data_IF_664209403260
#
_entry.id   IF_664209403260
#
_cell.length_a   1.000
_cell.length_b   1.000
_cell.length_c   1.000
_cell.angle_alpha   90.00
_cell.angle_beta   90.00
_cell.angle_gamma   90.00
#
_symmetry.space_group_name_H-M   'P 1'
#
loop_
_entity.id
_entity.type
_entity.pdbx_description
1 polymer ?
#
# COMPACT_ATOMS: atom_id res chain seq x y z
N UNK A 1 -7.78 0.01 -8.19
CA UNK A 1 -6.93 0.82 -6.89
C UNK A 1 -7.25 1.89 -6.81
N UNK A 2 -7.75 1.99 -5.17
CA UNK A 2 -7.38 3.75 -4.83
C UNK A 2 -6.33 4.14 -3.71
N UNK A 3 -6.22 5.19 -3.26
CA UNK A 3 -5.48 5.10 -2.05
C UNK A 3 -6.14 5.10 -1.01
N UNK A 4 -5.84 4.94 0.25
CA UNK A 4 -6.12 5.44 1.78
C UNK A 4 -5.16 5.91 2.21
N UNK A 5 -6.05 6.45 3.43
CA UNK A 5 -4.78 7.10 4.37
C UNK A 5 -4.66 6.01 5.63
N UNK A 6 -3.48 6.75 6.37
CA UNK A 6 -3.26 5.89 8.06
C UNK A 6 -2.69 7.47 8.59
N UNK A 7 -3.39 6.69 9.63
CA UNK A 7 -2.88 7.87 11.05
C UNK A 7 -1.75 6.78 11.92
N UNK A 8 -0.61 7.44 12.22
CA UNK A 8 0.03 6.81 13.15
C UNK A 8 0.13 7.51 14.28
N UNK A 9 -0.64 7.00 15.30
CA UNK A 9 -0.30 7.98 16.51
C UNK A 9 0.77 7.53 17.65
N UNK A 10 1.38 8.63 18.42
CA UNK A 10 2.30 9.16 18.87
C UNK A 10 1.51 8.74 20.00
N UNK A 11 1.67 7.75 20.89
CA UNK A 11 0.94 7.71 22.26
C UNK A 11 2.00 8.25 23.01
N UNK A 12 2.03 8.59 24.40
CA UNK A 12 2.50 9.34 25.28
C UNK A 12 3.08 8.11 26.48
N UNK A 13 4.34 7.97 26.42
CA UNK A 13 4.88 6.37 27.13
C UNK A 13 4.68 6.17 28.45
N UNK A 14 4.31 7.35 29.56
CA UNK A 14 3.74 7.59 30.79
C UNK A 14 2.39 7.36 31.04
N UNK A 15 1.58 7.24 30.19
CA UNK A 15 0.58 7.15 30.57
C UNK A 15 -0.69 5.64 31.03
N UNK A 16 -1.51 5.54 31.57
CA UNK A 16 -2.23 4.30 32.47
C UNK A 16 -3.15 4.00 31.20
N UNK A 17 -3.43 2.10 31.68
CA UNK A 17 -3.68 1.86 30.23
C UNK A 17 -5.35 2.20 30.24
N UNK A 18 -5.90 3.08 31.20
CA UNK A 18 -7.31 3.59 31.17
C UNK A 18 -7.50 4.85 29.99
N UNK A 19 -5.96 5.50 30.12
CA UNK A 19 -6.09 6.54 29.01
C UNK A 19 -6.36 6.12 27.29
N UNK A 20 -5.34 5.04 27.21
CA UNK A 20 -5.57 5.06 25.73
C UNK A 20 -6.65 4.16 25.25
N UNK A 21 -7.22 3.28 26.28
CA UNK A 21 -8.80 3.12 26.47
C UNK A 21 -10.05 3.99 25.71
N UNK A 22 -9.34 5.19 26.38
CA UNK A 22 -10.10 6.24 26.39
C UNK A 22 -10.55 6.72 24.72
N UNK A 23 -8.81 7.21 24.26
CA UNK A 23 -8.93 7.43 23.07
C UNK A 23 -8.75 6.24 21.61
N UNK A 24 -8.78 4.94 21.91
CA UNK A 24 -9.41 4.11 20.97
C UNK A 24 -10.87 4.03 20.95
N UNK A 25 -11.84 4.01 22.28
CA UNK A 25 -13.19 4.39 21.55
C UNK A 25 -13.37 5.93 21.31
N UNK A 26 -13.24 6.51 21.77
CA UNK A 26 -13.67 8.04 20.83
C UNK A 26 -12.97 8.30 19.43
N UNK A 27 -12.15 7.49 18.91
CA UNK A 27 -11.73 7.39 17.99
C UNK A 27 -12.58 6.41 17.00
N UNK A 28 -13.56 5.27 17.45
CA UNK A 28 -14.47 4.40 17.16
C UNK A 28 -15.45 5.08 16.77
N UNK A 29 -16.08 6.23 18.23
CA UNK A 29 -16.95 7.13 17.88
C UNK A 29 -16.66 8.20 16.96
N UNK A 30 -15.54 8.55 16.59
CA UNK A 30 -15.24 9.51 15.20
C UNK A 30 -15.42 8.83 13.68
N UNK A 31 -14.78 8.22 13.69
CA UNK A 31 -14.58 7.45 12.47
C UNK A 31 -14.79 5.81 12.34
N UNK A 32 -15.08 5.40 10.98
CA UNK A 32 -15.01 3.84 10.80
C UNK A 32 -13.31 3.54 10.22
N UNK A 33 -13.08 2.75 11.05
CA UNK A 33 -11.64 2.56 10.93
C UNK A 33 -11.77 1.16 10.04
N UNK A 34 -10.81 1.25 8.75
CA UNK A 34 -10.72 -0.03 7.54
C UNK A 34 -9.89 -0.91 8.44
N UNK A 35 -8.98 -0.66 9.20
CA UNK A 35 -8.26 -1.46 10.06
C UNK A 35 -7.08 -1.04 10.76
N UNK A 36 -6.63 -1.72 11.14
CA UNK A 36 -5.79 -1.26 12.75
C UNK A 36 -3.94 -2.30 12.14
N UNK A 37 -3.17 -1.55 12.40
CA UNK A 37 -1.99 -2.44 12.89
C UNK A 37 -0.93 -1.38 14.80
N UNK A 38 -1.32 -2.22 15.69
CA UNK A 38 -0.66 -1.64 16.51
C UNK A 38 -1.29 0.18 16.84
N UNK A 39 -0.40 1.07 16.49
CA UNK A 39 -0.88 2.07 16.71
C UNK A 39 -1.12 3.28 15.29
N UNK A 40 -0.96 2.17 14.36
CA UNK A 40 -1.23 2.63 13.28
C UNK A 40 -2.68 2.43 12.94
N UNK A 41 -3.50 3.76 12.17
CA UNK A 41 -4.96 3.25 12.36
C UNK A 41 -5.05 3.51 9.83
N UNK A 42 -5.67 2.61 9.67
CA UNK A 42 -5.97 2.42 8.43
C UNK A 42 -7.54 3.66 8.18
N UNK A 43 -7.95 4.09 7.44
CA UNK A 43 -9.20 5.05 6.72
C UNK A 43 -9.34 5.26 5.67
N UNK A 44 -10.57 5.31 4.99
CA UNK A 44 -10.90 5.78 3.67
C UNK A 44 -10.67 6.83 3.19
N UNK A 45 -10.29 7.80 3.48
CA UNK A 45 -10.21 9.51 3.39
C UNK A 45 -9.22 10.24 4.25
N UNK A 46 -8.76 11.71 3.64
CA UNK A 46 -7.64 12.02 4.19
C UNK A 46 -8.71 12.89 5.58
N UNK A 47 -9.74 13.23 5.02
CA UNK A 47 -10.95 13.78 5.84
C UNK A 47 -11.14 13.16 7.08
N UNK A 48 -11.27 12.03 7.10
CA UNK A 48 -10.93 11.36 8.32
C UNK A 48 -9.95 10.76 9.30
N UNK A 49 -8.94 10.77 8.38
CA UNK A 49 -7.49 11.21 8.83
C UNK A 49 -7.55 12.48 9.68
N UNK A 50 -7.57 13.44 8.93
CA UNK A 50 -7.55 14.74 9.61
C UNK A 50 -8.51 14.78 11.12
N UNK A 51 -9.85 14.38 10.74
CA UNK A 51 -10.92 14.10 12.31
C UNK A 51 -10.38 13.46 13.21
N UNK A 52 -9.46 11.98 13.10
CA UNK A 52 -8.69 11.29 14.24
C UNK A 52 -7.83 12.26 14.95
N UNK A 53 -6.66 12.80 13.96
CA UNK A 53 -5.82 14.21 14.40
C UNK A 53 -6.99 15.06 15.50
N UNK A 54 -7.49 15.76 14.68
CA UNK A 54 -8.19 16.81 15.62
C UNK A 54 -8.84 16.32 17.21
N UNK A 55 -9.74 15.07 16.96
CA UNK A 55 -9.96 14.67 18.17
C UNK A 55 -8.73 14.11 19.08
N UNK A 56 -7.58 13.35 18.42
CA UNK A 56 -6.62 13.07 19.62
C UNK A 56 -5.87 14.46 20.03
N UNK A 57 -5.87 15.68 19.30
CA UNK A 57 -4.65 16.13 19.64
C UNK A 57 -5.28 16.78 21.76
N UNK A 58 -6.57 16.45 21.84
CA UNK A 58 -6.88 17.46 23.06
C UNK A 58 -5.93 16.25 24.30
N UNK A 59 -5.94 15.44 23.95
CA UNK A 59 -4.46 14.27 24.56
C UNK A 59 -3.27 14.10 24.55
N UNK A 60 -2.90 15.39 23.81
CA UNK A 60 -1.69 16.24 23.61
C UNK A 60 -0.61 14.74 22.37
N UNK A 61 -1.41 13.73 21.76
CA UNK A 61 -0.92 12.94 20.83
C UNK A 61 -0.37 13.28 19.63
N UNK A 62 0.65 13.37 19.46
CA UNK A 62 0.84 14.02 17.89
C UNK A 62 0.73 12.76 16.68
N UNK A 63 0.57 12.95 15.60
CA UNK A 63 0.10 11.89 14.43
C UNK A 63 1.52 12.40 13.45
N UNK A 64 1.32 11.17 12.52
CA UNK A 64 2.14 11.08 11.62
C UNK A 64 1.24 10.68 10.48
N UNK A 65 1.08 10.93 8.82
CA UNK A 65 0.39 10.40 8.07
C UNK A 65 1.13 9.88 6.94
N UNK A 66 0.09 8.18 6.55
CA UNK A 66 0.90 8.12 5.52
C UNK A 66 -0.14 7.47 4.32
N UNK A 67 0.06 7.42 2.82
CA UNK A 67 -0.47 7.32 2.27
C UNK A 67 -0.52 5.66 1.52
N UNK A 68 -1.33 4.80 1.35
CA UNK A 68 -1.49 3.56 1.29
C UNK A 68 -2.30 3.17 0.21
N UNK A 69 -2.08 1.77 -0.40
CA UNK A 69 -3.10 0.69 -0.83
C UNK A 69 -3.02 -0.53 -0.36
N UNK A 70 -4.31 -1.02 -0.10
CA UNK A 70 -4.87 -2.19 0.13
C UNK A 70 -4.71 -3.02 -1.27
N UNK A 71 -4.35 -4.01 -0.83
CA UNK A 71 -4.36 -4.81 -1.98
C UNK A 71 -4.91 -6.20 -1.19
N UNK A 72 -6.24 -6.94 -2.20
CA UNK A 72 -6.87 -7.60 -2.18
C UNK A 72 -5.83 -8.89 -2.28
N UNK A 73 -7.07 -10.15 -1.73
CA UNK A 73 -6.44 -11.38 -1.86
C UNK A 73 -5.96 -12.46 -2.97
N UNK A 74 -6.28 -11.72 -3.84
CA UNK A 74 -5.78 -12.23 -5.17
C UNK A 74 -4.46 -12.13 -5.71
N UNK A 75 -3.35 -10.68 -4.82
CA UNK A 75 -2.23 -10.48 -5.36
C UNK A 75 -1.62 -11.72 -4.51
N UNK A 76 -0.51 -12.19 -5.04
CA UNK A 76 0.48 -12.67 -4.55
C UNK A 76 1.43 -11.46 -4.00
N UNK A 77 1.93 -12.27 -2.67
CA UNK A 77 2.81 -11.68 -1.85
C UNK A 77 4.44 -12.09 -2.09
N UNK A 78 5.52 -11.00 -2.19
CA UNK A 78 7.15 -12.03 -1.32
C UNK A 78 6.55 -11.47 -0.33
N UNK A 79 6.76 -12.35 0.41
CA UNK A 79 7.02 -12.24 1.94
C UNK A 79 8.22 -11.66 2.52
N UNK A 80 9.36 -12.12 1.89
CA UNK A 80 10.74 -11.65 1.85
C UNK A 80 11.35 -10.25 2.27
N UNK A 81 10.08 -9.35 0.96
CA UNK A 81 10.98 -8.14 0.65
C UNK A 81 9.14 -7.48 1.00
N UNK A 82 8.60 -7.91 0.68
CA UNK A 82 6.67 -6.90 1.07
C UNK A 82 6.65 -6.34 2.41
N UNK A 83 7.77 -6.84 3.30
CA UNK A 83 7.08 -5.80 4.72
C UNK A 83 8.41 -5.13 4.94
N UNK A 84 9.08 -4.59 4.06
CA UNK A 84 9.95 -3.63 4.39
C UNK A 84 9.16 -2.63 3.36
N UNK A 85 8.08 -2.45 2.72
CA UNK A 85 7.35 -1.45 2.12
C UNK A 85 6.00 -2.04 2.53
N UNK A 86 5.27 -2.18 3.37
CA UNK A 86 3.97 -2.41 3.32
C UNK A 86 4.23 -3.23 5.17
N UNK A 87 2.86 -3.90 5.29
CA UNK A 87 2.37 -4.93 6.39
C UNK A 87 1.36 -5.92 6.40
N UNK A 88 0.79 -6.80 6.99
CA UNK A 88 -0.12 -7.68 6.91
C UNK A 88 -0.41 -7.47 8.47
N UNK A 89 -1.95 -6.93 8.50
CA UNK A 89 -2.72 -6.55 9.74
C UNK A 89 -3.16 -7.96 10.29
N UNK A 90 -3.25 -8.05 11.37
CA UNK A 90 -3.59 -9.33 12.40
C UNK A 90 -5.53 -9.31 12.19
N UNK A 91 -6.10 -8.70 10.82
CA UNK A 91 -7.07 -9.03 10.02
C UNK A 91 -7.00 -9.99 8.96
N UNK A 92 -5.14 -9.87 8.50
CA UNK A 92 -5.28 -10.69 7.22
C UNK A 92 -5.24 -9.59 6.22
N UNK A 93 -5.75 -8.36 6.38
CA UNK A 93 -5.17 -7.07 5.32
C UNK A 93 -3.86 -6.85 4.78
N UNK A 94 -3.68 -6.24 3.55
CA UNK A 94 -2.23 -6.40 3.20
C UNK A 94 -2.34 -4.85 3.11
N UNK A 95 -1.35 -4.13 3.00
CA UNK A 95 -1.26 -2.58 3.24
C UNK A 95 -0.03 -2.59 2.66
N UNK A 96 0.64 -1.45 1.05
CA UNK A 96 1.34 -1.37 0.68
C UNK A 96 1.24 -0.04 0.56
N UNK A 97 2.74 0.36 1.26
CA UNK A 97 2.67 1.90 1.85
C UNK A 97 3.84 2.61 0.27
N UNK A 98 2.51 3.90 0.14
CA UNK A 98 2.49 4.63 -1.31
C UNK A 98 3.84 5.48 -1.19
N UNK A 99 4.58 5.25 -0.03
CA UNK A 99 5.91 6.70 0.11
C UNK A 99 6.91 5.96 -0.23
N UNK A 100 6.77 4.76 -0.79
CA UNK A 100 7.66 3.20 -0.73
C UNK A 100 8.02 2.61 -2.00
N UNK A 101 6.57 2.51 -2.36
CA UNK A 101 6.16 1.53 -3.76
C UNK A 101 5.36 2.23 -4.41
N UNK A 102 5.14 1.98 -5.88
CA UNK A 102 4.71 2.11 -6.70
C UNK A 102 3.79 0.72 -7.37
N UNK A 103 2.57 0.87 -8.03
CA UNK A 103 2.06 0.15 -8.82
C UNK A 103 2.27 0.26 -10.15
N UNK A 104 2.65 -1.16 -11.00
CA UNK A 104 2.67 -0.69 -12.59
C UNK A 104 1.95 -2.02 -13.25
N UNK A 105 1.91 -1.53 -14.19
CA UNK A 105 0.99 -2.20 -15.11
C UNK A 105 1.67 -3.12 -16.24
N UNK A 106 1.97 -4.63 -16.58
CA UNK A 106 2.57 -4.81 -17.08
C UNK A 106 1.84 -5.40 -18.95
N UNK A 107 1.69 -5.46 -19.66
CA UNK A 107 0.76 -5.38 -21.06
C UNK A 107 1.43 -5.90 -22.01
N UNK A 108 1.00 -7.13 -22.81
CA UNK A 108 1.22 -7.50 -24.37
C UNK A 108 1.52 -6.21 -25.24
N UNK A 109 2.54 -5.95 -25.62
CA UNK A 109 2.28 -5.51 -26.73
C UNK A 109 1.73 -5.53 -28.14
N UNK A 110 2.07 -4.39 -29.11
CA UNK A 110 1.03 -5.00 -30.29
C UNK A 110 1.70 -5.57 -31.18
N UNK A 111 3.09 -5.89 -31.15
CA UNK A 111 3.68 -6.58 -31.95
C UNK A 111 3.77 -8.77 -31.58
N UNK A 112 3.69 -8.98 -32.84
CA UNK A 112 3.02 -10.61 -32.90
C UNK A 112 4.09 -11.55 -32.21
N UNK A 113 4.93 -10.86 -31.54
CA UNK A 113 6.25 -11.62 -31.25
C UNK A 113 6.38 -10.88 -29.55
N UNK A 114 5.86 -10.41 -28.98
CA UNK A 114 5.80 -9.92 -27.79
C UNK A 114 5.67 -11.01 -26.09
N UNK A 115 6.52 -11.18 -25.69
CA UNK A 115 6.76 -12.24 -24.81
C UNK A 115 6.14 -12.16 -23.36
N UNK A 116 5.23 -11.72 -23.21
CA UNK A 116 4.83 -11.26 -22.00
C UNK A 116 5.15 -12.26 -20.77
N UNK A 117 4.68 -13.59 -21.25
CA UNK A 117 5.01 -14.60 -20.12
C UNK A 117 7.00 -14.16 -19.95
N UNK A 118 7.70 -14.31 -20.32
CA UNK A 118 9.22 -13.58 -19.95
C UNK A 118 9.40 -12.35 -19.73
N UNK A 119 8.24 -11.57 -19.98
CA UNK A 119 8.91 -9.96 -19.42
C UNK A 119 8.13 -10.07 -17.35
N UNK A 120 7.16 -10.96 -17.41
CA UNK A 120 6.46 -10.94 -16.18
C UNK A 120 7.30 -11.87 -15.24
N UNK A 121 8.07 -12.80 -16.33
CA UNK A 121 9.19 -13.94 -15.23
C UNK A 121 10.01 -12.71 -14.78
N UNK A 122 10.53 -11.85 -15.70
CA UNK A 122 11.72 -11.05 -14.87
C UNK A 122 11.26 -10.06 -14.34
N UNK A 123 10.22 -9.41 -14.00
CA UNK A 123 9.62 -8.79 -13.73
C UNK A 123 9.76 -9.21 -11.95
N UNK A 124 9.23 -10.28 -11.95
CA UNK A 124 9.23 -11.00 -10.67
C UNK A 124 9.87 -10.68 -10.02
N UNK A 125 11.20 -11.19 -10.21
CA UNK A 125 12.46 -10.98 -9.50
C UNK A 125 12.47 -9.45 -8.71
N UNK A 126 12.01 -8.58 -8.90
CA UNK A 126 11.35 -7.36 -8.36
C UNK A 126 10.38 -6.99 -7.94
N UNK A 127 9.39 -7.79 -7.57
CA UNK A 127 7.80 -7.84 -7.51
C UNK A 127 7.78 -7.77 -6.05
N UNK A 128 7.45 -7.01 -5.23
CA UNK A 128 7.12 -6.73 -3.63
C UNK A 128 5.68 -7.86 -3.87
N UNK A 129 4.74 -7.63 -4.82
CA UNK A 129 3.34 -8.19 -5.23
C UNK A 129 2.90 -8.08 -6.49
N UNK A 130 2.42 -8.85 -6.93
CA UNK A 130 1.90 -8.98 -8.44
C UNK A 130 0.30 -9.94 -8.41
N UNK A 131 -0.18 -9.28 -9.13
CA UNK A 131 -1.79 -10.06 -9.83
C UNK A 131 -1.87 -10.36 -11.23
N UNK A 132 -2.63 -11.37 -11.48
CA UNK A 132 -2.58 -11.54 -13.30
C UNK A 132 -3.84 -11.06 -13.41
N UNK A 133 -3.88 -10.08 -14.16
CA UNK A 133 -5.96 -9.90 -14.44
C UNK A 133 -6.55 -10.82 -15.57
N UNK A 134 -7.65 -10.32 -15.71
CA UNK A 134 -8.46 -11.73 -16.48
C UNK A 134 -8.18 -11.33 -18.07
N UNK A 135 -7.78 -9.88 -18.18
CA UNK A 135 -7.30 -9.78 -19.89
C UNK A 135 -5.97 -10.02 -20.28
N UNK A 136 -5.10 -10.93 -18.98
CA UNK A 136 -3.86 -11.41 -18.94
C UNK A 136 -2.48 -10.09 -18.78
N UNK A 137 -3.13 -8.98 -18.75
CA UNK A 137 -2.45 -7.70 -17.84
C UNK A 137 -1.84 -8.28 -16.49
N UNK A 138 -0.56 -7.68 -16.04
CA UNK A 138 -0.15 -8.24 -14.90
C UNK A 138 0.31 -6.86 -14.10
N UNK A 139 -0.62 -6.76 -12.92
CA UNK A 139 -0.28 -5.72 -11.83
C UNK A 139 0.85 -6.05 -11.32
N UNK A 140 1.98 -5.10 -10.83
CA UNK A 140 3.18 -5.84 -10.23
C UNK A 140 3.24 -4.00 -9.26
N UNK A 141 4.01 -4.65 -7.80
CA UNK A 141 4.11 -3.93 -6.76
C UNK A 141 4.99 -3.77 -6.70
N UNK A 142 5.94 -2.53 -6.78
CA UNK A 142 7.66 -2.18 -7.10
C UNK A 142 8.16 -1.50 -6.09
N UNK A 143 9.31 -1.26 -5.56
CA UNK A 143 9.94 -0.38 -5.08
C UNK A 143 9.75 0.88 -6.00
N UNK A 144 9.44 2.01 -5.08
CA UNK A 144 9.10 3.71 -5.98
C UNK A 144 10.03 3.59 -7.33
N UNK A 145 11.52 3.60 -6.51
CA UNK A 145 12.95 3.72 -7.92
C UNK A 145 12.94 2.56 -9.22
N UNK A 146 12.06 1.52 -8.74
CA UNK A 146 12.43 0.20 -9.95
C UNK A 146 11.43 0.69 -11.30
N UNK A 147 10.71 1.86 -11.18
CA UNK A 147 9.55 1.93 -12.38
C UNK A 147 9.80 1.99 -13.37
N UNK A 148 11.26 2.29 -13.46
CA UNK A 148 11.99 2.41 -14.74
C UNK A 148 12.64 1.02 -15.57
N UNK A 149 12.82 0.44 -14.17
CA UNK A 149 13.33 -1.44 -14.55
C UNK A 149 12.61 -2.12 -15.21
N UNK A 150 11.01 -1.97 -14.54
CA UNK A 150 9.46 -2.69 -15.39
C UNK A 150 9.42 -2.13 -16.46
N UNK A 151 9.80 -0.94 -17.05
CA UNK A 151 9.29 -0.34 -18.14
C UNK A 151 10.21 -0.58 -19.53
N UNK A 152 11.72 -1.07 -18.76
CA UNK A 152 12.96 -1.49 -19.36
C UNK A 152 12.98 -3.27 -19.76
N UNK A 153 12.43 -3.64 -18.96
CA UNK A 153 11.79 -5.16 -18.84
C UNK A 153 11.05 -4.92 -20.13
N UNK A 154 9.50 -4.53 -19.95
CA UNK A 154 8.88 -4.36 -20.48
C UNK A 154 8.64 -4.28 -22.55
N UNK A 155 9.89 -3.48 -22.80
CA UNK A 155 10.53 -2.74 -23.45
C UNK A 155 11.09 -4.41 -24.22
N UNK A 156 12.75 -4.86 -23.62
CA UNK A 156 13.07 -5.63 -23.82
C UNK A 156 12.60 -7.08 -24.70
N UNK A 157 11.11 -7.06 -24.15
CA UNK A 157 10.02 -8.30 -24.69
C UNK A 157 8.94 -7.85 -24.88
N UNK A 158 9.26 -6.23 -25.72
CA UNK A 158 8.24 -6.00 -27.09
C UNK A 158 6.55 -5.52 -26.49
N UNK A 159 7.12 -5.48 -24.68
CA UNK A 159 5.64 -5.63 -24.55
C UNK A 159 5.42 -4.09 -23.80
N UNK A 160 4.26 -3.67 -23.01
CA UNK A 160 3.67 -2.51 -22.75
C UNK A 160 3.62 -2.26 -21.30
N UNK A 161 4.32 -0.76 -20.52
CA UNK A 161 4.09 -1.15 -19.24
C UNK A 161 3.53 0.69 -19.05
N UNK A 162 2.32 1.08 -17.75
CA UNK A 162 2.33 2.08 -17.31
C UNK A 162 2.12 2.21 -15.98
N UNK A 163 2.69 2.92 -15.60
CA UNK A 163 2.06 3.41 -13.65
C UNK A 163 0.78 3.96 -13.88
N UNK A 164 0.37 2.53 -13.25
CA UNK A 164 -1.37 2.36 -12.65
C UNK A 164 -1.59 3.48 -11.04
N UNK A 165 -0.56 2.72 -10.02
CA UNK A 165 -0.49 3.71 -8.82
C UNK A 165 0.94 4.55 -8.50
N UNK A 166 1.53 6.03 -8.92
CA UNK A 166 2.63 6.01 -8.42
C UNK A 166 2.51 6.38 -6.99
N UNK A 167 4.39 6.66 -6.34
CA UNK A 167 4.60 6.30 -5.42
C UNK A 167 3.66 7.83 -4.88
N UNK A 168 3.34 8.09 -3.41
CA UNK A 168 3.12 9.01 -3.14
C UNK A 168 4.37 10.39 -2.59
N UNK A 169 4.85 11.21 -3.21
CA UNK A 169 5.32 12.44 -2.80
C UNK A 169 5.69 12.73 -1.49
#
# INVERSE_FOLDING_TARGET
MQPIYSVQLHLPEDKLPGYYAQIVKGIADTVTLLDRDKTLLFVHSLAEAEAIEAFVAKYNVTCEYGQWVQLDDTWSIQMRTFTDYGLITRSENRFLDLALASVVSLSPGTAPDAELALAAEQADEHALAWQTQNDGQRLIAVDRHQTALIAGIARAYRCSSSVVLAAAD
#
